data_IF_802160134219
#
_entry.id   IF_802160134219
#
_cell.length_a   1.000
_cell.length_b   1.000
_cell.length_c   1.000
_cell.angle_alpha   90.00
_cell.angle_beta   90.00
_cell.angle_gamma   90.00
#
_symmetry.space_group_name_H-M   'P 1'
#
loop_
_entity.id
_entity.type
_entity.pdbx_description
1 polymer ?
#
# COMPACT_ATOMS: atom_id res chain seq x y z
N UNK A 1 14.84 5.51 -4.68
CA UNK A 1 14.32 6.87 -4.75
C UNK A 1 13.70 7.41 -4.21
N UNK A 2 13.32 8.65 -4.03
CA UNK A 2 11.94 8.91 -3.40
C UNK A 2 11.20 10.26 -4.19
N UNK A 3 10.10 10.10 -3.85
CA UNK A 3 9.08 10.87 -4.74
C UNK A 3 8.32 12.12 -4.06
N UNK A 4 9.56 13.03 -3.51
CA UNK A 4 9.38 14.30 -2.91
C UNK A 4 8.76 15.81 -4.13
N UNK A 5 8.17 16.55 -3.47
CA UNK A 5 7.70 17.54 -3.76
C UNK A 5 7.84 18.57 -5.42
N UNK A 6 9.47 17.55 -5.46
CA UNK A 6 10.45 18.28 -6.33
C UNK A 6 10.18 17.16 -7.30
N UNK A 7 9.98 15.98 -7.17
CA UNK A 7 10.56 14.98 -7.51
C UNK A 7 9.07 13.78 -8.05
N UNK A 8 8.04 14.78 -8.30
CA UNK A 8 6.45 13.99 -8.57
C UNK A 8 6.57 13.19 -9.93
N UNK A 9 6.43 11.99 -9.67
CA UNK A 9 6.83 11.11 -11.29
C UNK A 9 5.48 11.85 -12.08
N UNK A 10 5.21 11.95 -13.41
CA UNK A 10 4.10 12.25 -13.84
C UNK A 10 3.07 11.25 -13.76
N UNK A 11 2.12 11.20 -14.15
CA UNK A 11 1.01 10.06 -14.08
C UNK A 11 1.05 8.80 -14.88
N UNK A 12 1.12 9.21 -16.83
CA UNK A 12 2.05 8.34 -17.23
C UNK A 12 3.02 7.56 -17.48
N UNK A 13 3.81 7.68 -15.66
CA UNK A 13 5.21 7.33 -15.94
C UNK A 13 4.80 5.81 -15.69
N UNK A 14 5.85 4.64 -15.99
CA UNK A 14 6.10 3.84 -15.65
C UNK A 14 7.33 3.61 -14.43
N UNK A 15 7.61 2.98 -13.39
CA UNK A 15 8.62 2.99 -12.84
C UNK A 15 9.19 1.71 -12.24
N UNK A 16 10.24 1.24 -12.82
CA UNK A 16 10.94 0.19 -11.96
C UNK A 16 11.68 0.44 -10.64
N UNK A 17 11.21 -0.51 -10.05
CA UNK A 17 12.16 -0.86 -8.44
C UNK A 17 12.87 -2.10 -8.76
N UNK A 18 14.22 -2.30 -9.12
CA UNK A 18 14.80 -3.39 -9.18
C UNK A 18 15.13 -3.96 -7.88
N UNK A 19 15.78 -4.91 -7.88
CA UNK A 19 16.33 -5.70 -6.48
C UNK A 19 17.18 -4.99 -5.92
N UNK A 20 16.78 -5.24 -4.24
CA UNK A 20 16.93 -4.52 -3.34
C UNK A 20 16.89 -2.70 -3.70
N UNK A 21 16.46 -2.18 -4.28
CA UNK A 21 15.69 -0.97 -4.12
C UNK A 21 14.42 -0.47 -3.95
N UNK A 22 14.74 0.60 -2.97
CA UNK A 22 13.40 1.07 -2.53
C UNK A 22 13.07 2.17 -2.72
N UNK A 23 11.84 2.22 -3.90
CA UNK A 23 11.39 3.49 -3.34
C UNK A 23 10.48 4.33 -2.36
N UNK A 24 11.03 5.38 -2.01
CA UNK A 24 9.79 6.65 -1.36
C UNK A 24 8.80 7.01 -1.34
N UNK A 25 7.28 7.45 -1.20
CA UNK A 25 6.52 7.89 -1.96
C UNK A 25 7.39 9.66 -1.16
N UNK A 26 7.52 9.96 -0.41
CA UNK A 26 7.90 11.24 -0.22
C UNK A 26 6.98 12.71 -0.15
N UNK A 27 5.63 12.21 -0.96
CA UNK A 27 4.38 13.13 -1.16
C UNK A 27 3.41 12.35 -1.60
N UNK A 28 2.41 12.44 -1.93
CA UNK A 28 1.47 11.65 -2.56
C UNK A 28 1.74 11.70 -4.33
N UNK A 29 1.63 10.47 -4.49
CA UNK A 29 2.53 9.63 -6.11
C UNK A 29 1.06 9.44 -6.99
N UNK A 30 0.99 9.96 -7.78
CA UNK A 30 0.21 9.32 -9.22
C UNK A 30 0.67 8.73 -10.34
N UNK A 31 0.99 7.77 -10.29
CA UNK A 31 1.66 6.73 -11.49
C UNK A 31 1.05 6.01 -12.12
N UNK A 32 1.08 5.83 -13.24
CA UNK A 32 0.40 4.69 -14.26
C UNK A 32 0.91 3.28 -13.89
N UNK A 33 2.18 2.88 -13.64
CA UNK A 33 2.10 1.56 -13.29
C UNK A 33 3.76 1.34 -12.47
N UNK A 34 4.28 0.59 -11.36
CA UNK A 34 4.89 0.13 -10.82
C UNK A 34 5.34 -1.50 -11.08
N UNK A 35 6.56 -1.62 -11.34
CA UNK A 35 7.81 -2.81 -11.41
C UNK A 35 8.45 -3.30 -10.36
N UNK A 36 7.69 -4.11 -9.34
CA UNK A 36 8.83 -4.27 -8.53
C UNK A 36 9.06 -5.79 -8.33
N UNK A 37 9.21 -6.48 -9.43
CA UNK A 37 8.74 -7.81 -9.15
C UNK A 37 10.34 -8.68 -9.05
N UNK A 38 11.31 -8.26 -8.92
CA UNK A 38 12.50 -8.39 -8.50
C UNK A 38 12.64 -8.30 -7.34
N UNK A 39 12.24 -8.29 -5.87
CA UNK A 39 12.42 -8.14 -4.85
C UNK A 39 12.44 -6.51 -4.47
N UNK A 40 11.47 -5.50 -5.56
CA UNK A 40 11.62 -3.90 -5.03
C UNK A 40 10.75 -4.06 -4.52
N UNK A 41 11.52 -3.11 -3.27
CA UNK A 41 10.53 -2.46 -1.98
C UNK A 41 9.68 -1.12 -2.63
N UNK A 42 8.48 -1.12 -2.58
CA UNK A 42 7.44 0.53 -2.06
C UNK A 42 7.91 0.78 -0.87
N UNK A 43 7.75 2.10 -0.33
CA UNK A 43 7.73 2.45 0.87
C UNK A 43 6.72 3.66 0.58
N UNK A 44 5.31 3.44 1.13
CA UNK A 44 4.37 4.75 1.46
C UNK A 44 4.60 4.91 2.88
N UNK A 45 4.94 6.03 2.93
CA UNK A 45 5.59 6.35 4.52
C UNK A 45 4.82 8.24 4.65
N UNK A 46 4.94 8.57 5.60
CA UNK A 46 4.56 10.22 6.03
C UNK A 46 3.34 10.40 5.65
N UNK A 47 2.58 9.64 5.99
CA UNK A 47 0.47 9.64 5.60
C UNK A 47 0.29 10.12 4.52
N UNK A 48 1.32 9.31 3.38
CA UNK A 48 1.09 9.84 1.74
C UNK A 48 0.28 8.64 1.33
N UNK A 49 -0.24 9.18 -0.34
CA UNK A 49 -1.41 8.31 -1.15
C UNK A 49 -0.40 7.93 -1.97
N UNK A 50 -0.24 6.48 -2.12
CA UNK A 50 0.08 6.39 -3.95
C UNK A 50 -1.14 5.65 -4.67
N UNK A 51 -0.94 6.30 -5.95
CA UNK A 51 -2.32 5.60 -6.69
C UNK A 51 -1.67 4.95 -8.05
N UNK A 52 -2.18 4.05 -8.59
CA UNK A 52 -1.70 3.66 -9.58
C UNK A 52 -2.88 3.07 -10.97
N UNK A 53 -2.98 2.93 -11.86
CA UNK A 53 -4.42 3.27 -13.07
C UNK A 53 -3.68 1.71 -13.81
N UNK A 54 -2.88 0.84 -13.39
CA UNK A 54 -2.34 -0.35 -14.32
C UNK A 54 -1.37 -0.90 -13.02
N UNK A 55 -1.57 -2.25 -13.18
CA UNK A 55 -0.49 -3.12 -12.64
C UNK A 55 -0.82 -4.16 -13.66
N UNK A 56 0.26 -4.77 -13.76
CA UNK A 56 0.77 -6.47 -14.00
C UNK A 56 1.78 -7.15 -13.30
N UNK A 57 2.32 -6.94 -11.92
CA UNK A 57 2.69 -7.93 -11.19
C UNK A 57 3.13 -6.88 -9.44
N UNK A 58 3.45 -8.09 -8.97
CA UNK A 58 3.59 -7.63 -6.97
C UNK A 58 4.45 -6.63 -6.95
N UNK A 59 3.41 -5.92 -5.74
CA UNK A 59 4.07 -4.84 -4.81
C UNK A 59 4.24 -5.07 -3.73
N UNK A 60 5.17 -4.53 -3.01
CA UNK A 60 4.75 -4.42 -1.51
C UNK A 60 4.59 -3.21 -0.98
N UNK A 61 4.26 -3.02 -0.12
CA UNK A 61 3.07 -1.69 1.15
C UNK A 61 3.79 -1.42 2.26
N UNK A 62 4.02 -0.45 3.09
CA UNK A 62 4.26 0.05 4.49
C UNK A 62 3.06 0.49 4.51
N UNK A 63 2.37 0.16 5.84
CA UNK A 63 1.03 1.03 6.54
C UNK A 63 1.27 1.54 7.83
N UNK A 64 0.93 2.33 8.68
CA UNK A 64 0.96 3.19 9.99
C UNK A 64 -0.90 2.79 10.83
N UNK A 65 -0.40 2.13 12.29
CA UNK A 65 -1.39 1.74 12.76
C UNK A 65 -1.85 2.49 14.46
N UNK A 66 -2.41 3.49 14.77
CA UNK A 66 -2.37 4.04 15.76
C UNK A 66 -3.64 4.40 16.35
N UNK A 67 -5.02 4.56 15.75
CA UNK A 67 -6.01 5.28 16.76
C UNK A 67 -7.44 4.17 16.29
N UNK A 68 -7.33 3.05 16.28
CA UNK A 68 -8.41 2.09 15.94
C UNK A 68 -8.73 2.78 14.35
N UNK A 69 -10.10 3.00 14.29
CA UNK A 69 -10.43 3.31 12.71
C UNK A 69 -10.54 4.14 12.47
N UNK A 70 -9.88 4.98 13.38
CA UNK A 70 -9.66 6.60 12.74
C UNK A 70 -8.10 6.85 12.58
N UNK A 71 -7.20 5.48 12.77
CA UNK A 71 -5.59 5.41 12.02
C UNK A 71 -5.42 6.50 10.87
N UNK A 72 -4.51 7.10 11.00
CA UNK A 72 -3.85 7.57 10.20
C UNK A 72 -2.89 6.61 8.93
N UNK A 73 -2.90 5.67 7.99
CA UNK A 73 -2.25 4.88 7.79
C UNK A 73 -2.40 5.79 6.31
N UNK A 74 -0.82 5.74 5.68
CA UNK A 74 -0.63 5.15 4.40
C UNK A 74 -1.62 3.99 3.61
N UNK A 75 -2.07 4.54 2.65
CA UNK A 75 -2.85 3.99 1.20
C UNK A 75 -1.96 3.62 -0.03
N UNK A 76 -2.43 2.52 -0.54
CA UNK A 76 -2.11 2.19 -1.80
C UNK A 76 -3.54 2.35 -2.84
N UNK A 77 -3.73 2.80 -3.51
CA UNK A 77 -5.11 3.13 -4.20
C UNK A 77 -4.75 2.78 -5.39
N UNK A 78 -5.84 1.32 -5.82
CA UNK A 78 -5.97 0.91 -7.19
C UNK A 78 -7.08 1.43 -8.39
N UNK A 79 -6.49 1.73 -9.38
CA UNK A 79 -7.50 2.64 -10.32
C UNK A 79 -7.62 2.30 -11.18
N UNK A 80 -7.58 0.78 -11.38
CA UNK A 80 -7.35 0.17 -13.04
C UNK A 80 -7.62 -1.45 -12.91
N UNK A 81 -7.39 -2.54 -14.01
CA UNK A 81 -7.16 -3.73 -13.78
C UNK A 81 -5.88 -3.73 -12.88
N UNK A 82 -6.14 -4.73 -12.00
CA UNK A 82 -5.06 -5.41 -11.05
C UNK A 82 -5.37 -6.86 -11.12
N UNK A 83 -3.76 -7.66 -10.63
CA UNK A 83 -3.25 -8.74 -10.63
C UNK A 83 -1.73 -8.76 -10.03
N UNK A 84 -2.01 -10.59 -9.46
CA UNK A 84 -0.59 -10.80 -8.71
C UNK A 84 -0.52 -10.38 -7.33
N UNK A 85 0.30 -10.71 -6.56
CA UNK A 85 0.32 -11.04 -4.96
C UNK A 85 1.43 -9.49 -4.15
N UNK A 86 0.58 -9.26 -3.31
CA UNK A 86 0.81 -8.12 -2.54
C UNK A 86 1.19 -8.66 -0.83
N UNK A 87 2.38 -8.35 -0.89
CA UNK A 87 3.04 -7.91 0.60
C UNK A 87 2.88 -7.15 1.36
N UNK A 88 2.03 -6.83 2.30
CA UNK A 88 1.80 -5.43 2.64
C UNK A 88 2.59 -5.49 4.11
N UNK A 89 3.60 -4.86 3.96
CA UNK A 89 4.20 -4.64 5.61
C UNK A 89 3.55 -3.71 6.36
N UNK A 90 3.43 -3.94 7.61
CA UNK A 90 2.13 -2.69 8.42
C UNK A 90 3.87 -2.56 10.00
N UNK A 91 4.28 -0.78 9.60
CA UNK A 91 4.86 -0.39 10.77
C UNK A 91 3.83 0.93 11.50
N UNK A 92 4.20 -0.05 12.86
CA UNK A 92 3.86 1.20 13.59
C UNK A 92 4.27 2.14 14.08
N UNK A 93 4.50 3.29 13.69
CA UNK A 93 4.79 4.57 13.83
C UNK A 93 4.99 4.94 15.66
N UNK A 94 3.64 5.04 15.98
CA UNK A 94 3.17 5.00 17.63
C UNK A 94 1.97 4.37 18.26
N UNK A 95 1.67 4.12 19.04
CA UNK A 95 0.59 3.62 19.72
C UNK A 95 0.40 1.84 20.37
N UNK A 96 -0.38 2.04 20.82
CA UNK A 96 -0.25 0.60 21.57
C UNK A 96 -1.18 -0.49 21.30
N UNK A 97 -2.70 -0.17 20.37
CA UNK A 97 -3.47 -0.33 19.52
C UNK A 97 -4.76 -0.09 20.19
N UNK A 98 -5.50 -0.40 19.13
CA UNK A 98 -7.28 0.04 19.76
C UNK A 98 -7.87 -1.04 19.16
N UNK A 99 -9.31 -1.44 19.09
CA UNK A 99 -10.10 -1.93 18.59
C UNK A 99 -10.60 -1.10 17.59
N UNK A 100 -10.85 -1.66 16.52
CA UNK A 100 -11.15 -1.75 15.36
C UNK A 100 -13.37 -1.93 15.14
N UNK A 101 -13.92 -1.08 14.67
CA UNK A 101 -15.51 -1.90 14.16
C UNK A 101 -15.67 -1.90 12.98
N UNK A 102 -14.71 -0.79 11.81
CA UNK A 102 -13.92 -1.22 9.99
C UNK A 102 -13.29 -1.28 9.67
N UNK A 103 -11.92 -1.35 10.62
CA UNK A 103 -11.05 -1.66 10.15
C UNK A 103 -10.28 -0.98 10.02
N UNK A 104 -8.79 -0.66 9.59
CA UNK A 104 -8.15 0.29 9.14
C UNK A 104 -7.83 0.16 7.61
N UNK A 105 -8.18 1.10 6.87
CA UNK A 105 -8.03 0.97 5.51
C UNK A 105 -6.50 1.14 5.36
N UNK A 106 -5.84 0.52 4.47
CA UNK A 106 -4.51 0.42 3.60
C UNK A 106 -4.33 0.19 2.46
N UNK A 107 -5.30 -0.54 1.93
CA UNK A 107 -5.74 -0.81 0.52
C UNK A 107 -6.76 -0.53 -0.16
N UNK A 108 -6.99 0.47 -0.94
CA UNK A 108 -8.13 0.68 -1.73
C UNK A 108 -8.53 0.48 -3.14
N UNK A 109 -9.76 0.08 -3.51
CA UNK A 109 -9.98 0.11 -5.19
C UNK A 109 -10.85 1.48 -5.78
N UNK A 110 -9.91 2.22 -6.07
CA UNK A 110 -11.08 3.27 -6.70
C UNK A 110 -11.52 3.05 -8.62
N UNK A 111 -11.40 2.09 -8.53
CA UNK A 111 -12.35 1.60 -10.30
C UNK A 111 -12.96 1.27 -9.91
N UNK A 112 -14.07 1.25 -11.17
CA UNK A 112 -15.18 0.81 -11.02
C UNK A 112 -15.48 -0.90 -11.60
N UNK A 113 -15.78 -1.89 -10.53
CA UNK A 113 -15.32 -2.81 -10.66
C UNK A 113 -16.44 -3.62 -11.85
N UNK A 114 -17.23 -2.82 -12.50
CA UNK A 114 -18.17 -3.14 -13.71
C UNK A 114 -16.81 -3.32 -14.89
N UNK A 115 -16.01 -2.16 -15.02
CA UNK A 115 -15.27 -1.45 -15.88
C UNK A 115 -13.92 -2.50 -16.17
N UNK A 116 -13.29 -2.88 -15.16
CA UNK A 116 -11.99 -3.10 -14.57
C UNK A 116 -11.85 -4.66 -13.47
N UNK A 117 -11.04 -5.83 -13.72
CA UNK A 117 -10.70 -6.38 -13.09
C UNK A 117 -9.76 -6.06 -11.88
N UNK A 118 -10.14 -6.75 -10.74
CA UNK A 118 -9.49 -7.06 -9.75
C UNK A 118 -9.31 -8.05 -9.21
N UNK A 119 -8.49 -8.60 -9.87
CA UNK A 119 -7.61 -10.23 -9.52
C UNK A 119 -6.05 -10.17 -8.63
N UNK A 120 -5.81 -8.85 -7.94
CA UNK A 120 -4.68 -8.77 -6.87
C UNK A 120 -4.75 -9.67 -6.10
N UNK A 121 -4.11 -10.06 -4.86
CA UNK A 121 -4.36 -10.32 -3.68
C UNK A 121 -3.26 -10.35 -2.82
N UNK A 122 -3.49 -9.68 -1.24
CA UNK A 122 -2.77 -9.32 -0.39
C UNK A 122 -2.54 -10.30 0.24
N UNK A 123 -1.32 -10.16 1.37
CA UNK A 123 -1.34 -10.69 2.44
C UNK A 123 -0.43 -10.13 3.25
N UNK A 124 -0.41 -9.77 4.72
CA UNK A 124 0.18 -9.53 5.51
C UNK A 124 1.55 -9.89 5.55
N UNK A 125 3.06 -9.20 5.85
CA UNK A 125 4.01 -9.39 6.06
C UNK A 125 4.12 -10.49 7.58
N UNK A 126 5.32 -11.26 7.56
CA UNK A 126 5.72 -11.96 8.56
C UNK A 126 4.34 -12.99 9.09
N UNK A 127 3.79 -13.03 10.29
CA UNK A 127 3.06 -14.49 11.11
C UNK A 127 1.48 -14.32 10.44
N UNK A 128 1.32 -13.31 9.15
CA UNK A 128 -0.01 -12.78 9.06
C UNK A 128 -0.80 -11.59 9.97
N UNK A 129 -0.15 -11.01 11.06
CA UNK A 129 -0.79 -10.12 12.05
C UNK A 129 0.49 -9.35 12.46
N UNK A 130 -0.34 -7.92 13.11
CA UNK A 130 0.63 -7.14 13.55
C UNK A 130 0.30 -7.20 15.06
N UNK A 131 1.01 -7.36 15.93
CA UNK A 131 0.90 -7.01 17.30
C UNK A 131 1.04 -5.94 17.67
N UNK A 132 0.31 -4.70 18.15
CA UNK A 132 0.31 -4.04 19.27
C UNK A 132 -0.01 -3.93 20.18
N UNK A 133 0.70 -4.87 21.25
CA UNK A 133 0.76 -5.35 22.67
C UNK A 133 -0.39 -5.69 22.81
N UNK A 134 -1.86 -5.21 23.64
CA UNK A 134 -2.79 -5.35 23.70
C UNK A 134 -4.01 -5.90 22.39
N UNK A 135 -3.68 -5.69 21.41
CA UNK A 135 -4.34 -6.14 20.10
C UNK A 135 -3.55 -6.40 19.02
N UNK A 136 -4.09 -8.00 18.01
CA UNK A 136 -3.60 -8.10 17.18
C UNK A 136 -4.57 -7.52 15.94
N UNK A 137 -3.94 -7.55 15.04
CA UNK A 137 -4.46 -7.01 13.92
C UNK A 137 -3.93 -7.90 12.38
N UNK A 138 -5.04 -8.31 11.88
CA UNK A 138 -4.76 -9.17 10.45
C UNK A 138 -5.36 -8.49 9.16
N UNK A 139 -4.68 -8.18 8.37
CA UNK A 139 -5.14 -7.39 7.03
C UNK A 139 -6.53 -8.87 6.29
N UNK A 140 -7.23 -7.67 5.96
CA UNK A 140 -9.29 -8.28 5.57
C UNK A 140 -9.62 -7.53 4.55
N UNK A 141 -10.01 -8.46 4.01
CA UNK A 141 -10.43 -7.58 2.62
C UNK A 141 -12.12 -7.17 3.41
N UNK A 142 -12.42 -6.37 3.03
CA UNK A 142 -13.73 -6.07 2.98
C UNK A 142 -14.95 -6.22 2.13
N UNK A 143 -15.96 -6.55 2.66
CA UNK A 143 -17.35 -6.99 1.93
C UNK A 143 -18.24 -6.31 1.48
#
# INVERSE_FOLDING_TARGET
>A
LKGDVADILPYASSLWVGDGATFVTGADQDIQSIDAISSGTIDISDGTVLRLTGQDTSVALNASLFNGDDSVSDQLVMNGNTAGNTTVVVNSITGIGEPTSTGIKVVDFAADPTQFQNNAQFSLAGSGYVNMGAYDYTLVEDN
#
